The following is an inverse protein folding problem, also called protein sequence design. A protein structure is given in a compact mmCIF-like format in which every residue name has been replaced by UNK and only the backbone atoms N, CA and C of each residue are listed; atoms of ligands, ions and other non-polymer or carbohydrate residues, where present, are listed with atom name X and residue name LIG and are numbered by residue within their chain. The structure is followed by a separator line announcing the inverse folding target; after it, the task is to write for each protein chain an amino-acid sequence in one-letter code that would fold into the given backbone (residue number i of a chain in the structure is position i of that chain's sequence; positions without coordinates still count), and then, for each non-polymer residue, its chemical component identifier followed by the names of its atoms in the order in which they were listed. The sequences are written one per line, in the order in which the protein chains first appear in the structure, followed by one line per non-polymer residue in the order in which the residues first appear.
data_IF_138523588948
#
_entry.id   IF_138523588948
#
_cell.length_a   1.000
_cell.length_b   1.000
_cell.length_c   1.000
_cell.angle_alpha   90.00
_cell.angle_beta   90.00
_cell.angle_gamma   90.00
#
_symmetry.space_group_name_H-M   'P 1'
#
loop_
_entity.id
_entity.type
_entity.pdbx_description
1 polymer ?
#
# COMPACT_ATOMS: atom_id res chain seq x y z
N UNK A 1 20.38 -34.65 -34.22
CA UNK A 1 21.59 -34.27 -35.19
C UNK A 1 21.48 -32.42 -34.54
N UNK A 2 23.02 -32.23 -33.91
CA UNK A 2 22.79 -30.81 -33.42
C UNK A 2 23.05 -29.82 -34.79
N UNK A 3 22.03 -28.82 -34.85
CA UNK A 3 21.92 -27.82 -35.77
C UNK A 3 23.10 -27.13 -36.44
N UNK A 4 24.44 -27.47 -35.45
CA UNK A 4 25.57 -27.22 -35.99
C UNK A 4 26.50 -28.09 -36.53
N UNK A 5 26.11 -29.18 -37.22
CA UNK A 5 27.08 -30.39 -37.60
C UNK A 5 26.06 -30.02 -39.01
N UNK A 6 24.84 -30.17 -38.43
CA UNK A 6 23.80 -29.84 -40.42
C UNK A 6 24.34 -28.36 -41.20
N UNK A 7 24.88 -27.29 -40.49
CA UNK A 7 25.38 -25.88 -41.10
C UNK A 7 26.75 -25.79 -41.41
N UNK A 8 28.02 -26.77 -40.94
CA UNK A 8 29.48 -27.12 -41.62
C UNK A 8 28.88 -27.99 -42.08
N UNK A 9 28.74 -29.36 -42.46
CA UNK A 9 28.07 -30.23 -43.44
C UNK A 9 27.44 -29.86 -44.67
N UNK A 10 26.49 -29.38 -44.43
CA UNK A 10 25.86 -28.75 -45.59
C UNK A 10 25.84 -27.97 -47.02
N UNK A 11 26.14 -26.93 -46.18
CA UNK A 11 26.48 -25.41 -46.63
C UNK A 11 27.80 -25.38 -47.17
N UNK A 12 29.18 -25.39 -46.07
CA UNK A 12 30.13 -25.61 -46.46
C UNK A 12 30.59 -23.60 -46.19
N UNK A 13 32.00 -23.68 -45.84
CA UNK A 13 32.64 -22.45 -45.07
C UNK A 13 32.32 -21.22 -46.00
N UNK A 14 32.85 -21.80 -47.34
CA UNK A 14 32.35 -20.17 -48.38
C UNK A 14 31.60 -19.99 -48.85
N UNK A 15 29.86 -20.78 -48.67
CA UNK A 15 28.70 -20.45 -48.94
C UNK A 15 28.03 -20.05 -47.82
N UNK A 16 29.11 -19.95 -46.22
CA UNK A 16 28.17 -19.48 -45.12
C UNK A 16 28.63 -18.20 -45.63
N UNK A 17 30.05 -17.40 -45.96
CA UNK A 17 30.92 -16.13 -45.50
C UNK A 17 30.24 -15.25 -47.45
N UNK A 18 30.20 -15.86 -48.05
CA UNK A 18 28.83 -15.37 -49.37
C UNK A 18 27.66 -15.24 -48.48
N UNK A 19 26.85 -15.77 -47.91
CA UNK A 19 25.50 -15.37 -47.32
C UNK A 19 25.65 -14.16 -46.39
N UNK A 20 26.76 -14.47 -45.41
CA UNK A 20 27.17 -13.18 -44.58
C UNK A 20 27.37 -11.97 -45.48
N UNK A 21 27.84 -11.91 -46.33
CA UNK A 21 28.71 -11.01 -47.12
C UNK A 21 27.05 -10.57 -47.84
N UNK A 22 25.95 -11.37 -47.84
CA UNK A 22 24.98 -10.58 -49.01
C UNK A 22 24.10 -10.33 -48.11
N UNK A 23 24.59 -10.21 -46.81
CA UNK A 23 23.29 -9.62 -45.97
C UNK A 23 23.29 -8.25 -45.89
N UNK A 24 22.62 -7.02 -45.88
CA UNK A 24 22.14 -5.81 -45.84
C UNK A 24 21.92 -5.42 -44.81
N UNK A 25 22.55 -4.15 -44.40
CA UNK A 25 22.41 -3.70 -43.18
C UNK A 25 20.59 -3.32 -42.72
N UNK A 26 20.39 -2.60 -44.18
CA UNK A 26 19.00 -2.17 -44.27
C UNK A 26 18.08 -3.23 -43.91
N UNK A 27 18.10 -4.33 -43.84
CA UNK A 27 17.46 -5.77 -43.93
C UNK A 27 17.71 -6.21 -42.42
N UNK A 28 19.02 -6.19 -41.81
CA UNK A 28 19.54 -6.20 -40.16
C UNK A 28 18.69 -5.34 -39.18
N UNK A 29 18.39 -3.90 -39.73
CA UNK A 29 17.48 -2.71 -38.78
C UNK A 29 16.18 -3.15 -38.92
N UNK A 30 15.48 -4.12 -39.84
CA UNK A 30 14.11 -4.13 -39.52
C UNK A 30 13.75 -5.08 -38.63
N UNK A 31 14.86 -6.19 -38.09
CA UNK A 31 14.20 -7.21 -37.29
C UNK A 31 14.99 -6.60 -35.59
N UNK A 32 14.20 -7.15 -34.72
CA UNK A 32 14.41 -6.65 -33.32
C UNK A 32 16.06 -7.70 -32.74
N UNK A 33 17.25 -6.57 -32.03
CA UNK A 33 18.56 -7.44 -32.23
C UNK A 33 18.29 -8.83 -31.58
N UNK A 34 17.46 -9.48 -30.30
CA UNK A 34 16.61 -10.44 -29.67
C UNK A 34 16.47 -11.41 -30.73
N UNK A 35 16.16 -11.18 -31.75
CA UNK A 35 15.68 -12.13 -33.31
C UNK A 35 16.70 -13.07 -33.90
N UNK A 36 17.79 -12.50 -34.16
CA UNK A 36 19.00 -12.81 -34.74
C UNK A 36 20.10 -13.30 -34.04
N UNK A 37 20.41 -12.87 -32.24
CA UNK A 37 21.45 -12.79 -31.50
C UNK A 37 21.88 -14.20 -31.55
N UNK A 38 21.11 -15.23 -31.63
CA UNK A 38 21.44 -16.76 -31.69
C UNK A 38 22.08 -17.02 -33.07
N UNK A 39 21.11 -17.15 -34.08
CA UNK A 39 21.72 -17.10 -35.28
C UNK A 39 22.92 -16.90 -35.77
N UNK A 40 23.37 -15.56 -34.65
CA UNK A 40 24.59 -14.42 -34.93
C UNK A 40 25.94 -15.47 -34.11
N UNK A 41 25.21 -15.81 -33.04
CA UNK A 41 26.14 -16.51 -32.29
C UNK A 41 26.70 -17.73 -32.81
N UNK A 42 25.90 -18.48 -33.16
CA UNK A 42 26.18 -19.81 -33.48
C UNK A 42 27.08 -19.78 -34.91
N UNK A 43 27.09 -18.43 -36.19
CA UNK A 43 28.06 -17.85 -36.45
C UNK A 43 29.20 -17.82 -36.21
N UNK A 44 29.49 -16.96 -35.51
CA UNK A 44 30.33 -16.43 -34.44
C UNK A 44 31.11 -17.43 -34.05
N UNK A 45 30.89 -18.19 -33.61
CA UNK A 45 31.35 -19.48 -32.79
C UNK A 45 32.19 -20.34 -33.14
N UNK A 46 31.26 -20.98 -34.66
CA UNK A 46 31.73 -21.74 -35.50
C UNK A 46 33.04 -21.18 -36.43
N UNK A 47 32.94 -19.94 -36.63
CA UNK A 47 33.46 -19.28 -38.05
C UNK A 47 33.81 -17.79 -37.49
N UNK A 48 34.40 -17.24 -36.19
CA UNK A 48 34.61 -16.20 -36.07
C UNK A 48 36.14 -16.00 -36.38
N UNK A 49 36.39 -16.99 -36.91
CA UNK A 49 38.44 -16.62 -37.54
C UNK A 49 38.26 -16.39 -38.89
N UNK A 50 37.14 -15.83 -39.87
CA UNK A 50 36.56 -15.55 -41.02
C UNK A 50 36.64 -14.72 -41.57
N UNK A 51 35.36 -14.03 -40.00
CA UNK A 51 34.57 -12.72 -40.34
C UNK A 51 35.63 -12.02 -40.09
N UNK A 52 35.93 -10.70 -40.81
CA UNK A 52 36.66 -9.63 -40.31
C UNK A 52 36.26 -8.67 -39.83
N UNK A 53 36.50 -7.83 -38.83
CA UNK A 53 36.53 -6.75 -37.43
C UNK A 53 35.25 -5.94 -38.18
N UNK A 54 35.54 -5.79 -39.07
CA UNK A 54 34.74 -4.45 -39.90
C UNK A 54 33.92 -5.29 -40.78
N UNK A 55 33.09 -6.62 -40.53
CA UNK A 55 31.73 -6.90 -41.34
C UNK A 55 30.67 -5.83 -40.88
N UNK A 56 29.48 -5.75 -41.63
CA UNK A 56 28.43 -5.01 -41.52
C UNK A 56 27.36 -5.91 -40.56
N UNK A 57 27.43 -7.05 -40.29
CA UNK A 57 26.55 -8.06 -39.50
C UNK A 57 27.40 -7.58 -38.01
N UNK A 58 28.59 -7.90 -37.78
CA UNK A 58 29.37 -7.20 -36.23
C UNK A 58 29.36 -5.86 -35.69
N UNK A 59 28.95 -5.17 -36.73
CA UNK A 59 29.17 -3.61 -36.58
C UNK A 59 27.20 -3.43 -36.18
N UNK A 60 26.55 -3.82 -36.67
CA UNK A 60 25.14 -4.39 -36.04
C UNK A 60 24.97 -4.73 -34.74
N UNK A 61 25.53 -5.84 -34.55
CA UNK A 61 25.40 -6.73 -33.53
C UNK A 61 26.45 -5.68 -32.26
N UNK A 62 27.36 -5.38 -32.45
CA UNK A 62 28.14 -4.04 -31.83
C UNK A 62 27.10 -3.45 -31.01
N UNK A 63 26.03 -2.35 -32.06
CA UNK A 63 25.18 -1.48 -31.56
C UNK A 63 23.85 -1.70 -30.99
N UNK A 64 23.78 -2.99 -31.38
CA UNK A 64 22.29 -3.55 -30.91
C UNK A 64 22.83 -4.02 -29.32
N UNK A 65 24.01 -4.51 -29.40
CA UNK A 65 24.40 -5.08 -27.78
C UNK A 65 24.44 -3.71 -26.82
N UNK A 66 25.14 -2.73 -27.42
CA UNK A 66 25.36 -1.33 -26.85
C UNK A 66 23.95 -1.59 -26.06
N UNK A 67 22.82 -0.82 -27.23
CA UNK A 67 21.75 -0.48 -27.18
C UNK A 67 21.14 -1.42 -26.02
N UNK A 68 21.01 -2.50 -26.09
CA UNK A 68 20.36 -3.72 -24.89
C UNK A 68 21.15 -3.07 -23.65
N UNK A 69 22.41 -3.18 -23.67
CA UNK A 69 23.18 -2.90 -22.35
C UNK A 69 22.58 -1.47 -21.93
N UNK A 70 22.58 -0.64 -22.35
CA UNK A 70 21.96 0.76 -21.98
C UNK A 70 20.69 0.46 -21.65
N UNK A 71 19.81 0.03 -22.56
CA UNK A 71 18.23 -0.41 -22.05
C UNK A 71 18.31 -0.89 -20.50
N UNK A 72 19.06 -2.24 -20.67
CA UNK A 72 18.97 -2.83 -19.51
C UNK A 72 18.85 -1.74 -18.14
N UNK A 73 20.44 -1.09 -18.21
CA UNK A 73 21.02 -0.59 -17.25
C UNK A 73 20.17 0.53 -16.84
N UNK A 74 19.20 1.60 -17.33
CA UNK A 74 18.24 2.23 -17.39
C UNK A 74 16.89 1.54 -16.82
N UNK A 75 16.67 0.56 -16.96
CA UNK A 75 15.24 -0.31 -16.83
C UNK A 75 16.09 -0.78 -14.66
N UNK A 76 17.29 -1.06 -14.63
CA UNK A 76 17.33 -1.23 -13.12
C UNK A 76 17.60 0.04 -12.64
N UNK A 77 18.24 1.05 -12.39
CA UNK A 77 18.67 2.27 -12.28
C UNK A 77 16.95 2.38 -11.77
N UNK A 78 15.96 2.65 -12.86
CA UNK A 78 14.17 2.88 -12.47
C UNK A 78 13.48 2.26 -11.22
N UNK A 79 13.81 0.40 -11.20
CA UNK A 79 13.60 -0.06 -10.20
C UNK A 79 14.69 -0.12 -9.05
N UNK A 80 15.63 0.27 -8.94
CA UNK A 80 16.32 0.36 -7.76
C UNK A 80 15.60 2.23 -7.27
N UNK A 81 15.27 2.93 -8.05
CA UNK A 81 14.82 4.00 -7.89
C UNK A 81 13.18 4.01 -7.06
N UNK A 82 12.68 3.07 -7.92
CA UNK A 82 11.07 2.85 -7.28
C UNK A 82 10.96 2.08 -6.31
N UNK A 83 11.96 1.27 -6.02
CA UNK A 83 12.13 0.32 -5.09
C UNK A 83 12.76 1.30 -3.55
N UNK A 84 13.55 2.48 -3.82
CA UNK A 84 13.65 3.27 -2.66
C UNK A 84 12.43 4.35 -2.29
N UNK A 85 11.84 4.87 -3.62
CA UNK A 85 10.58 5.44 -3.59
C UNK A 85 9.38 4.81 -2.63
N UNK A 86 9.44 3.51 -2.88
CA UNK A 86 8.03 2.61 -2.60
C UNK A 86 8.53 2.65 -0.46
N UNK A 87 9.91 2.03 -0.42
CA UNK A 87 10.59 2.25 0.76
C UNK A 87 10.15 3.30 1.56
N UNK A 88 10.70 4.74 1.09
CA UNK A 88 10.20 6.19 1.97
C UNK A 88 8.67 6.50 1.82
N UNK A 89 7.91 5.68 0.94
CA UNK A 89 6.48 6.21 0.80
C UNK A 89 5.82 5.25 2.19
N UNK A 90 6.42 3.97 1.85
CA UNK A 90 5.83 3.47 3.28
C UNK A 90 6.34 3.81 4.97
N UNK A 91 7.39 4.36 4.96
CA UNK A 91 7.76 4.73 6.14
C UNK A 91 6.87 5.97 6.67
N UNK A 92 7.03 7.07 5.95
CA UNK A 92 6.16 8.57 6.10
C UNK A 92 4.65 8.47 6.28
N UNK A 93 4.33 7.08 5.61
CA UNK A 93 3.11 6.81 6.31
C UNK A 93 2.56 6.22 7.33
N UNK A 94 3.87 5.26 7.66
CA UNK A 94 3.75 4.42 8.99
C UNK A 94 3.77 5.90 10.05
N UNK A 95 5.15 6.72 9.71
CA UNK A 95 5.19 7.36 11.14
C UNK A 95 4.25 8.54 11.19
N UNK A 96 3.24 9.00 9.86
CA UNK A 96 2.31 9.62 9.64
C UNK A 96 1.01 8.78 10.73
N UNK A 97 0.50 7.90 10.88
CA UNK A 97 -0.24 6.76 11.38
C UNK A 97 0.50 7.18 12.75
N UNK A 98 1.17 6.83 13.12
CA UNK A 98 1.82 6.81 14.75
C UNK A 98 1.40 8.33 15.30
N UNK A 99 1.92 9.28 14.28
CA UNK A 99 1.76 10.93 15.02
C UNK A 99 0.20 10.87 15.26
N UNK A 100 -0.17 10.43 14.19
CA UNK A 100 -1.95 11.04 14.10
C UNK A 100 -2.89 10.29 15.57
N UNK A 101 -2.01 8.50 15.94
CA UNK A 101 -2.89 7.80 16.66
C UNK A 101 -2.22 8.35 18.19
N UNK A 102 -1.42 8.70 18.14
CA UNK A 102 -0.70 9.63 19.30
C UNK A 102 -1.59 10.75 19.78
N UNK A 103 -1.97 11.65 18.49
CA UNK A 103 -2.39 12.80 18.78
C UNK A 103 -3.83 12.88 19.16
N UNK A 104 -4.32 11.65 18.73
CA UNK A 104 -6.03 11.00 18.95
C UNK A 104 -5.88 10.58 20.12
N UNK A 105 -4.92 10.12 20.97
CA UNK A 105 -4.67 9.70 22.56
C UNK A 105 -4.66 10.64 23.45
N UNK A 106 -3.59 11.66 23.09
CA UNK A 106 -3.55 12.89 23.68
C UNK A 106 -4.93 13.14 23.27
N UNK A 107 -5.52 13.37 22.56
CA UNK A 107 -6.87 14.20 22.49
C UNK A 107 -7.78 13.44 23.64
N UNK A 108 -7.80 12.27 23.61
CA UNK A 108 -8.95 11.26 24.32
C UNK A 108 -8.45 11.92 25.84
N UNK A 109 -7.06 11.35 26.15
CA UNK A 109 -6.92 11.57 27.68
C UNK A 109 -6.92 12.87 28.41
N UNK A 110 -7.15 14.10 27.45
CA UNK A 110 -7.62 15.26 27.92
C UNK A 110 -8.80 15.19 28.25
N UNK A 111 -9.88 14.80 27.33
CA UNK A 111 -11.19 14.75 27.70
C UNK A 111 -11.75 13.80 28.56
N UNK A 112 -10.92 12.43 28.82
CA UNK A 112 -11.50 11.71 29.93
C UNK A 112 -10.67 12.23 31.18
N UNK A 113 -9.60 13.08 31.15
CA UNK A 113 -9.11 13.99 32.34
C UNK A 113 -10.27 14.79 32.90
N UNK A 114 -10.81 15.30 32.10
CA UNK A 114 -11.75 16.70 32.41
C UNK A 114 -13.01 15.82 32.97
N UNK A 115 -13.32 15.19 32.11
CA UNK A 115 -14.57 14.08 32.45
C UNK A 115 -14.66 13.56 33.74
N UNK A 116 -13.37 13.29 34.36
CA UNK A 116 -13.47 12.64 35.49
C UNK A 116 -13.44 12.88 36.72
N UNK A 117 -13.03 14.36 36.73
CA UNK A 117 -13.54 15.74 36.99
C UNK A 117 -14.66 16.46 37.59
N UNK A 118 -15.51 15.67 36.54
CA UNK A 118 -16.70 16.58 36.47
C UNK A 118 -17.70 15.75 37.80
N UNK A 119 -18.50 16.54 38.42
CA UNK A 119 -19.66 15.89 39.14
C UNK A 119 -20.54 15.12 38.18
N UNK A 120 -21.69 14.29 38.54
CA UNK A 120 -22.24 13.52 38.16
C UNK A 120 -23.14 14.13 37.13
N UNK A 121 -23.98 15.21 37.45
CA UNK A 121 -24.98 15.80 36.46
C UNK A 121 -24.20 16.06 35.34
N UNK A 122 -22.87 16.63 35.43
CA UNK A 122 -22.52 17.12 34.10
C UNK A 122 -21.77 16.11 33.12
N UNK A 123 -20.99 14.49 34.06
CA UNK A 123 -20.68 13.40 33.27
C UNK A 123 -21.85 12.95 32.82
N UNK A 124 -23.15 13.23 32.86
CA UNK A 124 -24.06 12.47 32.05
C UNK A 124 -24.98 13.30 31.16
N UNK A 125 -24.63 15.01 31.24
CA UNK A 125 -25.10 16.03 30.40
C UNK A 125 -23.97 15.72 29.02
N UNK A 126 -22.79 15.60 29.54
CA UNK A 126 -21.29 15.50 28.52
C UNK A 126 -22.14 14.21 27.61
N UNK A 127 -22.16 13.15 28.13
CA UNK A 127 -22.46 11.77 27.21
C UNK A 127 -24.18 12.52 26.46
N UNK A 128 -24.87 12.69 27.35
CA UNK A 128 -26.06 12.92 26.16
C UNK A 128 -26.01 13.99 24.91
N UNK A 129 -25.21 15.02 25.79
CA UNK A 129 -25.39 15.79 24.41
C UNK A 129 -23.88 15.67 23.40
N UNK A 130 -23.17 14.48 23.82
CA UNK A 130 -21.93 14.06 22.81
C UNK A 130 -22.24 13.49 21.77
N UNK A 131 -22.14 14.35 20.69
CA UNK A 131 -23.28 13.30 19.20
C UNK A 131 -22.00 12.91 18.70
N UNK A 132 -20.44 13.35 18.62
CA UNK A 132 -19.23 12.27 18.21
C UNK A 132 -18.47 11.27 18.63
N UNK A 133 -18.41 10.97 20.10
CA UNK A 133 -18.91 9.44 20.88
C UNK A 133 -20.12 8.93 20.85
N UNK A 134 -19.83 7.23 21.00
CA UNK A 134 -20.87 6.47 22.21
C UNK A 134 -20.53 6.53 23.59
N UNK A 135 -21.48 6.53 24.20
CA UNK A 135 -21.67 6.48 26.14
C UNK A 135 -20.35 5.43 25.99
N UNK A 136 -20.04 4.36 25.79
CA UNK A 136 -19.08 3.26 26.00
C UNK A 136 -17.88 4.27 25.92
N UNK A 137 -17.60 5.35 25.39
CA UNK A 137 -16.21 5.98 25.22
C UNK A 137 -16.04 6.44 26.28
N UNK A 138 -16.95 7.11 27.55
CA UNK A 138 -16.90 7.22 28.57
C UNK A 138 -16.59 6.46 29.76
N UNK A 139 -15.87 6.42 30.88
CA UNK A 139 -15.52 5.24 32.22
C UNK A 139 -16.14 5.53 33.14
N UNK A 140 -17.77 5.61 32.39
CA UNK A 140 -18.61 5.47 33.70
C UNK A 140 -19.40 4.59 34.49
N UNK A 141 -19.80 4.20 35.47
CA UNK A 141 -20.59 2.90 35.89
C UNK A 141 -21.81 3.42 36.64
N UNK A 142 -22.90 3.61 35.49
CA UNK A 142 -24.11 3.76 35.75
C UNK A 142 -24.88 3.28 36.88
N UNK A 143 -24.47 2.14 36.87
CA UNK A 143 -24.97 1.09 38.14
C UNK A 143 -24.62 1.77 39.75
N UNK A 144 -23.31 2.17 39.66
CA UNK A 144 -22.82 2.70 40.79
C UNK A 144 -23.44 4.11 41.36
N UNK A 145 -24.27 4.75 40.75
CA UNK A 145 -25.15 6.20 40.28
C UNK A 145 -26.12 5.58 41.83
N UNK A 146 -26.56 6.32 42.83
CA UNK A 146 -27.47 6.24 43.60
C UNK A 146 -28.55 6.72 43.48
N UNK A 147 -29.97 6.44 44.20
CA UNK A 147 -31.18 7.01 43.73
C UNK A 147 -31.21 8.45 44.18
N UNK A 148 -30.27 8.71 45.42
CA UNK A 148 -30.24 10.23 46.04
C UNK A 148 -29.76 11.05 44.87
N UNK A 149 -28.63 10.19 44.23
CA UNK A 149 -27.92 11.21 43.30
C UNK A 149 -28.90 11.89 42.20
N UNK A 150 -29.14 10.25 41.33
CA UNK A 150 -30.64 10.60 40.19
C UNK A 150 -31.42 11.55 40.59
N UNK A 151 -32.00 11.16 41.97
CA UNK A 151 -33.41 12.55 42.09
C UNK A 151 -32.55 13.73 42.06
N UNK A 152 -31.40 13.87 42.45
CA UNK A 152 -31.24 15.47 42.72
C UNK A 152 -31.18 16.26 41.47
N UNK A 153 -31.05 15.32 40.34
CA UNK A 153 -30.76 15.63 39.20
C UNK A 153 -32.22 16.86 38.36
N UNK A 154 -31.77 17.59 37.73
CA UNK A 154 -33.00 18.35 37.40
C UNK A 154 -33.00 17.72 36.31
N UNK A 155 -34.71 17.47 36.27
CA UNK A 155 -36.12 16.86 35.03
C UNK A 155 -35.16 16.98 33.58
N UNK A 156 -35.06 17.84 33.19
CA UNK A 156 -34.89 18.37 31.81
C UNK A 156 -33.56 17.61 31.27
N UNK A 157 -32.07 17.78 33.02
CA UNK A 157 -31.67 16.07 32.06
C UNK A 157 -31.91 15.29 32.04
N UNK A 158 -32.82 14.69 33.07
CA UNK A 158 -33.34 12.94 32.98
C UNK A 158 -33.92 12.81 31.84
N UNK A 159 -34.91 13.99 31.01
CA UNK A 159 -35.24 13.49 29.80
C UNK A 159 -34.73 13.92 28.63
N UNK A 160 -33.51 14.63 28.71
CA UNK A 160 -32.34 14.43 27.52
C UNK A 160 -31.73 13.25 27.47
N UNK A 161 -30.98 12.58 28.96
CA UNK A 161 -31.12 10.95 29.64
C UNK A 161 -31.43 10.22 28.66
N UNK A 162 -32.69 9.84 28.84
CA UNK A 162 -33.90 9.06 28.68
C UNK A 162 -33.92 9.29 26.91
N UNK A 163 -33.99 9.99 26.34
CA UNK A 163 -34.01 9.81 24.90
C UNK A 163 -32.39 9.37 24.02
N UNK A 164 -31.50 10.15 24.84
CA UNK A 164 -30.31 9.33 24.52
C UNK A 164 -30.05 7.94 24.31
N UNK A 165 -30.28 7.74 25.74
CA UNK A 165 -29.97 6.47 26.32
C UNK A 165 -30.71 5.52 25.99
N UNK A 166 -32.13 5.78 25.06
CA UNK A 166 -33.46 4.69 25.08
C UNK A 166 -33.03 3.78 23.48
N UNK A 167 -31.50 4.16 22.41
CA UNK A 167 -30.87 4.23 21.67
C UNK A 167 -29.61 2.64 21.94
N UNK A 168 -29.22 2.66 23.24
CA UNK A 168 -28.42 1.92 24.00
C UNK A 168 -28.99 0.87 24.30
N UNK A 169 -28.83 -0.78 23.59
CA UNK A 169 -28.52 -2.06 23.87
C UNK A 169 -27.72 -2.93 24.97
N UNK A 170 -27.31 -2.05 25.83
CA UNK A 170 -26.49 -2.85 26.99
C UNK A 170 -27.26 -3.10 28.17
N UNK A 171 -26.84 -4.04 28.84
CA UNK A 171 -28.18 -4.82 29.66
C UNK A 171 -27.79 -3.11 31.32
N UNK A 172 -26.77 -2.84 31.38
CA UNK A 172 -26.44 -1.62 32.47
C UNK A 172 -27.21 -0.44 32.15
N UNK A 173 -27.18 0.25 30.60
CA UNK A 173 -27.89 1.06 29.79
C UNK A 173 -29.69 0.76 30.25
N UNK A 174 -30.13 -0.29 29.90
CA UNK A 174 -31.72 -0.44 30.14
C UNK A 174 -32.10 -0.84 31.80
N UNK A 175 -30.95 -1.17 32.98
CA UNK A 175 -31.20 -1.07 33.70
C UNK A 175 -31.44 0.52 34.45
N UNK A 176 -30.52 1.19 34.13
CA UNK A 176 -30.03 2.78 34.67
C UNK A 176 -31.41 3.23 33.91
N UNK A 177 -31.66 2.97 32.35
CA UNK A 177 -32.90 4.41 31.84
C UNK A 177 -34.11 3.36 32.39
N UNK A 178 -34.48 2.13 33.11
CA UNK A 178 -35.60 1.97 34.33
C UNK A 178 -35.70 2.69 35.14
N UNK A 179 -34.51 2.69 35.83
CA UNK A 179 -34.44 3.50 37.13
C UNK A 179 -34.66 4.64 37.03
N UNK A 180 -34.02 5.60 35.81
CA UNK A 180 -34.38 6.93 35.21
C UNK A 180 -36.32 7.45 35.21
N UNK A 181 -36.64 6.50 34.24
CA UNK A 181 -38.23 6.54 33.96
C UNK A 181 -38.90 6.51 35.65
N UNK A 182 -38.68 5.25 36.20
CA UNK A 182 -39.31 5.36 37.80
C UNK A 182 -39.28 6.56 38.66
N UNK A 183 -37.87 7.23 38.38
CA UNK A 183 -37.61 8.90 39.07
C UNK A 183 -38.56 9.32 39.02
N UNK A 184 -38.97 9.69 37.16
CA UNK A 184 -39.63 10.80 36.62
C UNK A 184 -41.00 10.74 36.79
N UNK A 185 -41.50 8.99 37.08
CA UNK A 185 -43.10 8.68 37.22
C UNK A 185 -43.80 9.37 39.00
N UNK A 186 -42.23 9.54 39.40
CA UNK A 186 -42.37 10.12 40.65
C UNK A 186 -42.32 11.49 41.53
N UNK A 187 -42.04 12.30 40.46
CA UNK A 187 -41.76 13.53 40.09
C UNK A 187 -43.43 14.08 39.75
#
# INVERSE_FOLDING_TARGET
MEFRKLCKDVIGRDNIVALVNDVKDDELKKHEYKEWIDPFRIILYDFGDIFQKDCPLMATHNEGKRSFLEKKSRNLQREEENQSNAHARKKLIAEAKEFTQAKDRENRDRILSTFNKMDINHKLLTIANDQAHLPSYYPIKLIEIDDEELRSLPVATLEIILKKFSMYKKRDWDKFHSRVLAMLSQL
#
